data_IF_367073998676
#
_entry.id   IF_367073998676
#
_cell.length_a   1.000
_cell.length_b   1.000
_cell.length_c   1.000
_cell.angle_alpha   90.00
_cell.angle_beta   90.00
_cell.angle_gamma   90.00
#
_symmetry.space_group_name_H-M   'P 1'
#
loop_
_entity.id
_entity.type
_entity.pdbx_description
1 polymer ?
#
# COMPACT_ATOMS: atom_id res chain seq x y z
N UNK A 1 29.77 -8.53 -34.90
CA UNK A 1 30.13 -8.29 -33.70
C UNK A 1 30.85 -8.68 -33.15
N UNK A 2 31.75 -8.17 -32.61
CA UNK A 2 32.77 -9.06 -31.84
C UNK A 2 32.11 -9.26 -30.02
N UNK A 3 33.03 -10.28 -29.61
CA UNK A 3 32.19 -10.66 -27.92
C UNK A 3 32.17 -9.62 -27.42
N UNK A 4 33.52 -8.83 -27.14
CA UNK A 4 33.57 -7.86 -26.41
C UNK A 4 33.01 -6.73 -26.59
N UNK A 5 31.89 -6.30 -27.67
CA UNK A 5 31.21 -5.59 -28.16
C UNK A 5 29.48 -5.84 -27.64
N UNK A 6 29.23 -6.68 -27.94
CA UNK A 6 28.47 -7.87 -27.14
C UNK A 6 28.14 -7.85 -25.47
N UNK A 7 29.56 -8.02 -24.59
CA UNK A 7 29.19 -7.91 -23.41
C UNK A 7 29.15 -6.65 -22.69
N UNK A 8 29.84 -5.61 -23.57
CA UNK A 8 29.47 -3.61 -22.96
C UNK A 8 28.35 -3.89 -23.48
N UNK A 9 27.29 -4.38 -24.47
CA UNK A 9 25.95 -3.60 -24.60
C UNK A 9 24.87 -4.35 -23.43
N UNK A 10 25.25 -5.49 -23.07
CA UNK A 10 24.21 -6.36 -22.36
C UNK A 10 24.86 -5.21 -20.78
N UNK A 11 25.91 -5.21 -20.47
CA UNK A 11 25.98 -4.32 -18.90
C UNK A 11 25.93 -2.99 -19.05
N UNK A 12 25.68 -2.51 -20.09
CA UNK A 12 25.11 -1.04 -20.40
C UNK A 12 23.75 -1.08 -20.35
N UNK A 13 23.58 -2.03 -20.88
CA UNK A 13 21.76 -2.47 -21.08
C UNK A 13 21.45 -2.83 -19.45
N UNK A 14 22.11 -3.69 -18.95
CA UNK A 14 21.29 -4.11 -16.98
C UNK A 14 21.79 -2.85 -16.12
N UNK A 15 22.66 -2.30 -16.44
CA UNK A 15 22.78 -0.85 -15.92
C UNK A 15 21.61 0.05 -15.66
N UNK A 16 21.47 0.28 -17.17
CA UNK A 16 20.26 1.18 -17.23
C UNK A 16 19.36 0.98 -16.65
N UNK A 17 18.53 -0.30 -16.85
CA UNK A 17 17.71 -1.03 -16.15
C UNK A 17 17.99 -0.89 -14.84
N UNK A 18 19.06 -1.79 -14.33
CA UNK A 18 18.94 -0.67 -12.87
C UNK A 18 18.45 0.64 -12.17
N UNK A 19 19.20 1.37 -13.15
CA UNK A 19 18.95 2.58 -12.91
C UNK A 19 17.18 2.84 -12.85
N UNK A 20 16.77 2.62 -14.04
CA UNK A 20 15.56 2.74 -14.26
C UNK A 20 14.49 1.68 -12.85
N UNK A 21 14.58 0.69 -12.68
CA UNK A 21 13.99 -0.22 -11.41
C UNK A 21 14.23 1.51 -9.91
N UNK A 22 15.64 1.67 -9.75
CA UNK A 22 15.52 2.35 -8.52
C UNK A 22 14.85 3.55 -9.12
N UNK A 23 14.57 4.31 -10.09
CA UNK A 23 14.05 5.68 -10.56
C UNK A 23 12.53 5.27 -9.67
N UNK A 24 12.55 4.45 -10.80
CA UNK A 24 10.36 4.12 -10.60
C UNK A 24 10.53 2.97 -9.54
N UNK A 25 10.74 2.94 -8.63
CA UNK A 25 10.94 2.15 -7.89
C UNK A 25 9.76 2.23 -7.35
N UNK A 26 9.15 3.32 -6.63
CA UNK A 26 7.66 3.43 -6.16
C UNK A 26 6.40 2.91 -6.56
N UNK A 27 6.62 3.53 -7.79
CA UNK A 27 5.30 3.02 -8.89
C UNK A 27 5.32 1.75 -9.32
N UNK A 28 6.86 0.96 -9.13
CA UNK A 28 6.44 -0.44 -10.03
C UNK A 28 6.27 -1.20 -8.29
N UNK A 29 6.68 -0.45 -7.46
CA UNK A 29 6.47 -1.55 -6.10
C UNK A 29 4.65 -1.36 -5.64
N UNK A 30 4.31 -0.45 -5.96
CA UNK A 30 3.24 0.07 -6.02
C UNK A 30 1.85 -0.72 -6.77
N UNK A 31 2.79 -0.54 -8.15
CA UNK A 31 1.97 -1.86 -8.83
C UNK A 31 1.49 -2.94 -8.54
N UNK A 32 2.98 -3.71 -7.92
CA UNK A 32 2.93 -5.24 -7.82
C UNK A 32 1.82 -5.42 -6.50
N UNK A 33 1.81 -4.51 -5.62
CA UNK A 33 1.21 -4.61 -4.34
C UNK A 33 -0.09 -4.67 -4.59
N UNK A 34 -0.50 -4.05 -5.86
CA UNK A 34 -2.06 -3.66 -6.28
C UNK A 34 -2.78 -5.33 -6.78
N UNK A 35 -1.79 -6.29 -7.27
CA UNK A 35 -2.31 -7.16 -7.70
C UNK A 35 -2.27 -8.50 -6.69
N UNK A 36 -2.22 -8.06 -6.00
CA UNK A 36 -2.49 -9.07 -4.34
C UNK A 36 -3.86 -8.08 -3.57
N UNK A 37 -4.19 -7.21 -4.21
CA UNK A 37 -5.63 -6.54 -3.68
C UNK A 37 -6.62 -7.26 -4.13
N UNK A 38 -7.59 -7.68 -3.49
CA UNK A 38 -8.95 -8.74 -4.05
C UNK A 38 -10.04 -7.34 -3.97
N UNK A 39 -10.78 -7.02 -4.65
CA UNK A 39 -11.85 -5.55 -4.62
C UNK A 39 -13.16 -6.91 -5.22
N UNK A 40 -13.39 -7.48 -4.15
CA UNK A 40 -14.57 -9.14 -4.43
C UNK A 40 -15.78 -8.32 -3.07
N UNK A 41 -15.98 -7.32 -2.24
CA UNK A 41 -16.93 -6.91 -1.39
C UNK A 41 -18.05 -7.34 -1.97
N UNK A 42 -19.15 -7.83 -1.20
CA UNK A 42 -20.77 -7.61 -1.50
C UNK A 42 -20.96 -7.00 -0.08
N UNK A 43 -22.58 -6.44 -0.04
CA UNK A 43 -23.06 -6.31 0.98
C UNK A 43 -24.08 -6.93 2.12
N UNK A 44 -24.32 -6.38 3.08
CA UNK A 44 -24.75 -7.92 4.09
C UNK A 44 -23.61 -8.14 4.88
N UNK A 45 -22.71 -8.08 4.95
CA UNK A 45 -21.47 -8.67 6.17
C UNK A 45 -22.02 -8.12 7.48
N UNK A 46 -21.96 -8.41 8.48
CA UNK A 46 -22.02 -8.49 9.57
C UNK A 46 -21.30 -6.87 10.47
N UNK A 47 -19.83 -6.97 9.74
CA UNK A 47 -18.55 -5.91 10.25
C UNK A 47 -17.98 -6.13 9.37
N UNK A 48 -17.11 -4.87 9.00
CA UNK A 48 -16.14 -4.41 8.10
C UNK A 48 -15.03 -4.30 9.12
N UNK A 49 -13.60 -5.25 9.17
CA UNK A 49 -12.79 -5.22 9.90
C UNK A 49 -11.54 -4.23 9.19
N UNK A 50 -10.85 -2.99 9.82
CA UNK A 50 -9.67 -2.42 9.02
C UNK A 50 -8.50 -3.16 9.92
N UNK A 51 -7.44 -3.20 9.53
CA UNK A 51 -6.67 -3.85 10.16
C UNK A 51 -5.55 -3.14 9.76
N UNK A 52 -4.12 -2.56 10.89
CA UNK A 52 -3.68 -2.03 10.42
C UNK A 52 -2.85 -2.14 9.30
N UNK A 53 -2.15 -0.39 9.15
CA UNK A 53 -1.62 -0.60 7.65
C UNK A 53 -1.24 1.28 7.83
N UNK A 54 -1.12 1.42 6.34
CA UNK A 54 -0.12 3.01 6.07
C UNK A 54 -2.32 3.73 5.78
N UNK A 55 -1.75 4.61 6.82
CA UNK A 55 -3.27 5.88 7.08
C UNK A 55 -4.32 5.79 5.53
N UNK A 56 -3.30 5.90 4.69
CA UNK A 56 -3.69 6.58 3.66
C UNK A 56 -4.44 5.58 2.60
N UNK A 57 -4.20 4.66 2.66
CA UNK A 57 -5.01 3.12 2.04
C UNK A 57 -5.84 2.28 2.65
N UNK A 58 -5.76 1.43 3.88
CA UNK A 58 -6.67 1.22 4.33
C UNK A 58 -7.77 1.57 4.97
N UNK A 59 -7.68 2.90 5.47
CA UNK A 59 -8.86 3.22 6.25
C UNK A 59 -9.34 3.90 5.05
N UNK A 60 -9.03 5.07 4.77
CA UNK A 60 -10.19 5.45 3.33
C UNK A 60 -11.11 4.35 2.73
N UNK A 61 -11.04 3.22 2.15
CA UNK A 61 -11.27 2.50 1.58
C UNK A 61 -12.38 1.56 2.80
N UNK A 62 -11.72 1.21 3.92
CA UNK A 62 -12.51 0.72 4.56
C UNK A 62 -14.03 2.02 5.17
N UNK A 63 -13.69 2.85 4.81
CA UNK A 63 -14.77 3.94 5.04
C UNK A 63 -15.11 4.32 4.33
N UNK A 64 -15.36 3.80 2.75
CA UNK A 64 -15.53 3.80 1.95
C UNK A 64 -17.05 2.94 1.31
N UNK A 65 -16.44 2.00 1.72
CA UNK A 65 -17.60 0.43 2.36
C UNK A 65 -18.54 0.70 3.37
N UNK A 66 -18.16 0.93 4.47
CA UNK A 66 -18.73 1.41 5.03
C UNK A 66 -20.05 2.39 5.06
N UNK A 67 -19.51 3.60 4.06
CA UNK A 67 -20.64 4.72 3.83
C UNK A 67 -21.79 4.20 3.06
N UNK A 68 -20.93 3.02 2.35
CA UNK A 68 -21.71 2.75 1.04
C UNK A 68 -22.86 1.46 1.64
N UNK A 69 -23.21 1.04 3.36
CA UNK A 69 -24.09 0.48 3.45
C UNK A 69 -23.54 -1.23 3.70
N UNK A 70 -22.01 -1.75 3.55
CA UNK A 70 -21.62 -3.10 2.75
C UNK A 70 -21.55 -3.45 4.54
N UNK A 71 -21.80 -3.06 5.92
CA UNK A 71 -22.00 -3.73 7.23
C UNK A 71 -22.23 -2.92 7.75
N UNK A 72 -23.31 -2.93 9.34
CA UNK A 72 -23.17 -1.97 10.23
C UNK A 72 -22.54 -1.58 11.10
N UNK A 73 -21.35 -2.56 11.14
CA UNK A 73 -20.13 -2.14 12.47
C UNK A 73 -19.04 -1.89 11.60
N UNK A 74 -17.72 -1.57 11.96
CA UNK A 74 -16.39 -1.13 11.70
C UNK A 74 -15.78 -1.12 12.71
N UNK A 75 -14.86 -2.10 13.04
CA UNK A 75 -13.78 -2.68 13.95
C UNK A 75 -12.26 -1.96 13.12
N UNK A 76 -11.42 -1.06 14.13
CA UNK A 76 -10.08 -0.31 13.66
C UNK A 76 -9.10 -1.28 14.26
N UNK A 77 -8.28 -1.89 14.09
CA UNK A 77 -7.10 -2.34 14.98
C UNK A 77 -6.01 -0.98 15.62
N UNK A 78 -6.08 -1.32 16.87
CA UNK A 78 -4.88 0.15 17.23
C UNK A 78 -3.63 -0.04 16.30
N UNK A 79 -2.75 0.74 15.87
CA UNK A 79 -1.46 0.99 15.05
C UNK A 79 -0.65 0.57 16.13
N UNK A 80 0.40 -0.36 16.40
CA UNK A 80 1.32 -0.27 17.40
C UNK A 80 2.50 0.73 16.93
N UNK A 81 2.86 1.25 18.26
CA UNK A 81 3.80 1.94 17.97
C UNK A 81 5.38 2.11 18.17
N UNK A 82 5.61 2.27 16.44
CA UNK A 82 6.79 1.97 15.92
C UNK A 82 7.88 2.92 16.69
N UNK A 83 7.85 3.63 17.16
CA UNK A 83 8.76 4.41 17.82
C UNK A 83 8.08 5.81 19.37
N UNK A 84 9.20 5.60 20.58
CA UNK A 84 8.53 6.39 21.46
C UNK A 84 8.60 7.98 21.21
N UNK A 85 9.53 8.67 19.97
CA UNK A 85 9.48 10.16 19.94
C UNK A 85 8.19 10.67 19.41
N UNK A 86 7.88 10.02 18.57
CA UNK A 86 6.56 9.91 17.97
C UNK A 86 5.18 9.82 18.48
N UNK A 87 5.45 9.36 19.45
CA UNK A 87 3.72 8.57 20.19
C UNK A 87 3.16 9.85 20.49
N UNK A 88 3.54 11.44 20.74
CA UNK A 88 2.95 12.24 21.05
C UNK A 88 2.10 13.12 19.39
N UNK A 89 2.55 12.64 18.16
CA UNK A 89 2.30 13.10 16.63
C UNK A 89 1.03 12.34 16.14
N UNK A 90 0.73 11.24 17.61
CA UNK A 90 -0.53 10.14 17.00
C UNK A 90 -1.87 11.29 16.90
N UNK A 91 -2.59 11.14 15.79
CA UNK A 91 -4.10 11.53 15.45
C UNK A 91 -4.72 10.06 15.62
N UNK A 92 -5.45 9.63 16.52
CA UNK A 92 -5.97 8.83 16.49
C UNK A 92 -6.86 8.10 15.02
N UNK A 93 -6.99 6.92 14.74
CA UNK A 93 -8.03 6.74 13.73
C UNK A 93 -9.49 7.06 13.49
N UNK A 94 -9.68 7.26 14.84
CA UNK A 94 -11.12 7.79 14.92
C UNK A 94 -11.40 9.38 14.98
N UNK A 95 -9.72 10.54 14.66
CA UNK A 95 -9.71 11.75 14.51
C UNK A 95 -9.99 11.59 12.77
N UNK A 96 -9.71 10.62 12.22
CA UNK A 96 -9.55 10.66 10.50
C UNK A 96 -11.18 9.76 9.78
N UNK A 97 -11.98 9.78 10.76
CA UNK A 97 -13.51 9.04 10.95
C UNK A 97 -14.47 10.09 10.92
N UNK A 98 -13.95 11.46 10.95
CA UNK A 98 -15.30 11.97 11.31
C UNK A 98 -14.94 13.20 10.12
#
# INVERSE_FOLDING_TARGET
MSWGKRALWVLSASFLIIVLCLVFRKPLLTGYAALFEVHNATKGADALVCLCGGQTTRVPETLRLWNQGYAPLVWVTEQKNMNREFSKLIQSNLGFAR
#
